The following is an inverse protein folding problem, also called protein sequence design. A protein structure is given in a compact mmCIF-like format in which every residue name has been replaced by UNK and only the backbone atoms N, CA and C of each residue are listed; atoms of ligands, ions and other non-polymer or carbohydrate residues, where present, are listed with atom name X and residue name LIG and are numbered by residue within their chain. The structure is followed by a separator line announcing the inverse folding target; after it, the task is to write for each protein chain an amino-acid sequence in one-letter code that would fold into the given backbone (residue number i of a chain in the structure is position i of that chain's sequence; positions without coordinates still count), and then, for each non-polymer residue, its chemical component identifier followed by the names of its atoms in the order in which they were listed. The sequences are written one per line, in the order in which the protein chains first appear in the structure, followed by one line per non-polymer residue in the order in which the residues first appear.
data_IF_898033998697
#
_entry.id   IF_898033998697
#
_cell.length_a   1.000
_cell.length_b   1.000
_cell.length_c   1.000
_cell.angle_alpha   90.00
_cell.angle_beta   90.00
_cell.angle_gamma   90.00
#
_symmetry.space_group_name_H-M   'P 1'
#
loop_
_entity.id
_entity.type
_entity.pdbx_description
1 polymer ?
#
# COMPACT_ATOMS: atom_id res chain seq x y z
N UNK A 1 -10.02 -9.54 -30.91
CA UNK A 1 -9.61 -8.91 -29.72
C UNK A 1 -9.73 -9.68 -28.48
N UNK A 2 -9.02 -10.56 -27.87
CA UNK A 2 -9.27 -11.65 -27.00
C UNK A 2 -9.09 -10.77 -25.48
N UNK A 3 -10.19 -10.76 -24.53
CA UNK A 3 -10.07 -10.17 -23.23
C UNK A 3 -10.11 -11.53 -22.14
N UNK A 4 -8.70 -11.78 -22.64
CA UNK A 4 -8.16 -13.62 -21.59
C UNK A 4 -8.16 -12.04 -19.84
N UNK A 5 -9.11 -12.42 -19.58
CA UNK A 5 -9.51 -12.44 -17.47
C UNK A 5 -8.06 -13.68 -17.59
N UNK A 6 -7.22 -12.62 -16.85
CA UNK A 6 -6.07 -13.14 -15.99
C UNK A 6 -6.74 -13.95 -14.79
N UNK A 7 -6.95 -15.11 -14.67
CA UNK A 7 -7.71 -15.60 -13.45
C UNK A 7 -6.56 -15.74 -12.15
N UNK A 8 -6.61 -15.00 -11.47
CA UNK A 8 -5.85 -14.73 -10.08
C UNK A 8 -5.76 -16.00 -9.35
N UNK A 9 -4.54 -16.88 -9.86
CA UNK A 9 -4.38 -18.02 -8.70
C UNK A 9 -4.42 -17.05 -7.50
N UNK A 10 -5.17 -17.45 -6.91
CA UNK A 10 -4.99 -17.07 -5.48
C UNK A 10 -3.59 -18.00 -4.61
N UNK A 11 -2.72 -17.50 -4.76
CA UNK A 11 -2.05 -18.17 -3.99
C UNK A 11 -2.17 -18.38 -2.36
N UNK A 12 -3.10 -19.66 -2.07
CA UNK A 12 -3.48 -20.13 -0.79
C UNK A 12 -2.23 -20.92 -0.82
N UNK A 13 -1.04 -20.06 -0.04
CA UNK A 13 0.02 -20.78 0.65
C UNK A 13 -0.20 -21.61 1.89
N UNK A 14 0.11 -22.49 1.65
CA UNK A 14 -0.46 -23.04 2.90
C UNK A 14 0.01 -22.32 4.11
N UNK A 15 -0.90 -22.40 5.06
CA UNK A 15 -1.21 -21.27 6.51
C UNK A 15 0.19 -21.55 7.29
N UNK A 16 1.10 -20.40 6.79
CA UNK A 16 2.29 -20.24 7.64
C UNK A 16 2.51 -20.74 8.78
N UNK A 17 3.42 -21.92 8.92
CA UNK A 17 3.33 -21.81 10.80
C UNK A 17 3.53 -20.36 11.48
N UNK A 18 2.25 -20.04 12.03
CA UNK A 18 2.57 -19.32 12.99
C UNK A 18 3.54 -19.33 14.23
N UNK A 19 5.22 -19.44 14.25
CA UNK A 19 6.17 -19.93 14.99
C UNK A 19 5.84 -18.87 16.65
N UNK A 20 5.11 -19.22 17.31
CA UNK A 20 4.54 -19.08 18.42
C UNK A 20 4.87 -17.47 19.06
N UNK A 21 4.29 -16.59 17.66
CA UNK A 21 4.08 -14.69 18.11
C UNK A 21 2.55 -15.52 18.35
N UNK A 22 2.34 -13.91 19.38
CA UNK A 22 0.61 -13.72 19.44
C UNK A 22 0.48 -13.10 18.43
N UNK A 23 -1.21 -13.01 18.22
CA UNK A 23 -1.80 -12.21 17.57
C UNK A 23 -1.75 -10.84 17.64
N UNK A 24 -1.48 -10.44 18.90
CA UNK A 24 -0.97 -8.68 18.76
C UNK A 24 0.31 -8.01 18.39
N UNK A 25 1.35 -9.32 18.63
CA UNK A 25 2.64 -8.76 17.73
C UNK A 25 2.83 -8.90 16.56
N UNK A 26 1.57 -9.62 16.05
CA UNK A 26 1.92 -10.30 14.22
C UNK A 26 0.91 -8.76 13.75
N UNK A 27 0.01 -8.25 14.85
CA UNK A 27 -1.01 -7.04 14.23
C UNK A 27 -0.12 -5.82 14.08
N UNK A 28 0.90 -5.69 15.53
CA UNK A 28 1.59 -4.36 15.75
C UNK A 28 2.80 -4.38 14.77
N UNK A 29 3.04 -5.47 13.97
CA UNK A 29 3.96 -5.29 12.68
C UNK A 29 3.04 -5.26 11.42
N UNK A 30 2.35 -5.85 11.17
CA UNK A 30 0.96 -5.64 9.91
C UNK A 30 0.94 -3.88 9.80
N UNK A 31 0.33 -3.36 11.09
CA UNK A 31 0.47 -1.94 11.26
C UNK A 31 1.65 -1.16 10.63
N UNK A 32 2.79 -1.06 11.11
CA UNK A 32 3.37 -0.67 10.68
C UNK A 32 3.71 -0.90 9.55
N UNK A 33 3.86 -2.07 8.95
CA UNK A 33 4.05 -2.40 7.22
C UNK A 33 3.00 -1.38 6.57
N UNK A 34 1.88 -1.38 6.95
CA UNK A 34 0.92 -0.41 6.24
C UNK A 34 1.36 0.85 6.15
N UNK A 35 1.57 1.27 7.35
CA UNK A 35 2.26 2.85 7.88
C UNK A 35 3.18 3.18 6.59
N UNK A 36 4.31 2.66 6.43
CA UNK A 36 4.89 1.84 5.71
C UNK A 36 4.26 2.46 4.20
N UNK A 37 3.83 1.31 3.90
CA UNK A 37 2.92 1.45 2.57
C UNK A 37 2.26 2.85 2.22
N UNK A 38 1.94 3.77 3.22
CA UNK A 38 1.31 4.79 3.16
C UNK A 38 2.32 6.06 2.86
N UNK A 39 3.49 6.01 3.37
CA UNK A 39 4.82 6.82 3.51
C UNK A 39 4.41 7.55 5.04
N UNK A 40 3.78 7.01 5.64
CA UNK A 40 3.56 7.74 7.03
C UNK A 40 4.37 7.84 7.93
N UNK A 41 5.68 6.60 8.18
CA UNK A 41 6.98 6.65 8.63
C UNK A 41 8.02 7.40 8.64
N UNK A 42 8.72 8.14 9.42
CA UNK A 42 9.73 9.49 9.02
C UNK A 42 10.70 8.33 8.41
N UNK A 43 11.21 9.25 7.29
CA UNK A 43 12.43 8.82 5.97
C UNK A 43 13.65 7.84 6.73
N UNK A 44 14.13 8.01 7.97
CA UNK A 44 14.45 7.72 8.28
C UNK A 44 14.11 5.85 8.38
N UNK A 45 12.96 6.06 9.09
CA UNK A 45 12.45 4.07 8.76
C UNK A 45 12.26 3.58 7.74
N UNK A 46 11.57 4.53 7.00
CA UNK A 46 11.52 4.10 5.54
C UNK A 46 12.83 3.79 4.51
N UNK A 47 13.94 4.51 5.05
CA UNK A 47 15.20 3.95 4.43
C UNK A 47 15.54 2.48 5.00
N UNK A 48 15.80 2.33 6.31
CA UNK A 48 15.69 1.33 7.07
C UNK A 48 15.05 0.08 6.25
N UNK A 49 13.92 0.27 6.62
CA UNK A 49 12.70 -0.98 6.29
C UNK A 49 13.26 -1.23 4.57
N UNK A 50 13.28 -0.36 3.84
CA UNK A 50 13.84 -0.40 2.17
C UNK A 50 15.61 -1.32 2.57
N UNK A 51 16.74 -0.67 3.18
CA UNK A 51 17.70 -1.42 3.25
C UNK A 51 17.13 -3.24 3.47
N UNK A 52 16.07 -3.51 4.58
CA UNK A 52 16.05 -4.98 5.13
C UNK A 52 15.16 -5.41 3.61
N UNK A 53 14.25 -5.03 2.90
CA UNK A 53 13.83 -5.88 2.03
C UNK A 53 14.81 -5.75 0.90
N UNK A 54 14.89 -4.65 0.52
CA UNK A 54 16.57 -5.60 -0.69
C UNK A 54 17.87 -6.53 0.11
N UNK A 55 17.78 -7.17 1.37
CA UNK A 55 18.23 -8.05 1.79
C UNK A 55 17.68 -8.99 2.15
N UNK A 56 16.59 -9.46 1.66
CA UNK A 56 15.43 -10.29 2.51
C UNK A 56 14.32 -10.67 1.42
N UNK A 57 14.86 -11.64 0.34
CA UNK A 57 13.59 -11.69 -0.08
C UNK A 57 11.96 -12.79 -0.03
N UNK A 58 12.33 -13.08 1.01
CA UNK A 58 11.16 -13.35 1.89
C UNK A 58 10.13 -12.18 2.15
N UNK A 59 11.17 -11.16 2.68
CA UNK A 59 10.46 -10.18 3.18
C UNK A 59 9.65 -9.23 1.72
N UNK A 60 10.56 -9.06 0.89
CA UNK A 60 10.27 -8.30 -0.24
C UNK A 60 8.76 -8.82 -0.96
N UNK A 61 9.03 -10.50 -1.06
CA UNK A 61 7.68 -11.16 -1.57
C UNK A 61 6.43 -10.69 -0.76
N UNK A 62 6.55 -10.77 0.81
CA UNK A 62 5.55 -10.15 1.31
C UNK A 62 5.02 -8.77 1.45
N UNK A 63 5.82 -7.60 1.16
CA UNK A 63 5.10 -6.57 0.75
C UNK A 63 4.86 -6.74 -0.32
N UNK A 64 5.49 -7.42 -1.41
CA UNK A 64 4.45 -7.27 -2.87
C UNK A 64 3.17 -7.92 -2.68
N UNK A 65 3.29 -8.71 -1.96
CA UNK A 65 1.47 -9.32 -1.67
C UNK A 65 0.97 -8.28 -1.00
N UNK A 66 1.32 -7.64 0.14
CA UNK A 66 0.52 -6.76 0.92
C UNK A 66 -0.01 -5.29 0.02
N UNK A 67 1.05 -4.91 -0.76
CA UNK A 67 1.25 -4.22 -1.91
C UNK A 67 -0.26 -4.30 -2.54
N UNK A 68 -0.49 -5.62 -3.86
CA UNK A 68 -1.24 -6.08 -4.09
C UNK A 68 -2.87 -6.06 -3.18
N UNK A 69 -2.16 -6.61 -1.98
CA UNK A 69 -4.02 -6.11 -1.21
C UNK A 69 -4.30 -4.98 -0.80
N UNK A 70 -3.39 -4.07 -0.95
CA UNK A 70 -4.07 -2.21 -1.22
C UNK A 70 -4.74 -1.96 -1.99
N UNK A 71 -3.71 -2.48 -3.33
CA UNK A 71 -4.32 -1.84 -4.58
C UNK A 71 -5.34 -2.91 -4.16
N UNK A 72 -5.97 -3.96 -4.46
CA UNK A 72 -7.19 -4.53 -4.45
C UNK A 72 -8.42 -3.91 -3.69
N UNK A 73 -7.77 -3.28 -3.05
CA UNK A 73 -9.24 -2.90 -1.99
C UNK A 73 -9.15 -1.04 -2.72
N UNK A 74 -8.10 -0.55 -3.18
CA UNK A 74 -7.94 0.96 -3.70
C UNK A 74 -8.94 1.06 -4.67
N UNK A 75 -9.74 -0.22 -5.38
CA UNK A 75 -10.32 -0.16 -6.94
C UNK A 75 -11.49 0.18 -6.59
N UNK A 76 -12.02 0.39 -5.10
CA UNK A 76 -13.41 0.92 -4.95
C UNK A 76 -13.62 2.57 -5.77
N UNK A 77 -14.73 2.54 -6.33
CA UNK A 77 -14.44 3.34 -7.65
C UNK A 77 -15.28 4.59 -6.95
N UNK A 78 -14.48 5.87 -6.38
CA UNK A 78 -14.59 6.85 -5.90
C UNK A 78 -15.71 7.83 -7.06
N UNK A 79 -16.26 7.71 -5.68
CA UNK A 79 -17.91 8.70 -6.38
C UNK A 79 -17.19 10.21 -7.36
N UNK A 80 -17.38 10.25 -8.92
CA UNK A 80 -16.88 11.51 -9.59
C UNK A 80 -17.34 12.57 -8.62
N UNK A 81 -15.48 13.22 -8.32
CA UNK A 81 -15.76 14.73 -7.48
C UNK A 81 -16.94 15.65 -8.72
N UNK A 82 -17.58 16.09 -8.14
CA UNK A 82 -18.49 17.69 -8.98
C UNK A 82 -18.04 18.15 -9.55
N UNK A 83 -17.90 18.77 -10.57
CA UNK A 83 -17.50 20.05 -11.14
C UNK A 83 -16.69 21.07 -10.63
N UNK A 84 -17.85 21.50 -9.40
CA UNK A 84 -17.53 22.72 -8.80
C UNK A 84 -16.76 22.74 -7.98
N UNK A 85 -16.40 20.81 -6.58
CA UNK A 85 -15.41 21.05 -6.26
C UNK A 85 -14.03 20.63 -7.19
N UNK A 86 -13.72 20.11 -8.33
CA UNK A 86 -12.30 19.84 -9.12
C UNK A 86 -12.39 21.45 -9.01
N UNK A 87 -13.26 22.62 -9.81
CA UNK A 87 -12.67 24.31 -10.18
C UNK A 87 -12.22 24.54 -8.46
N UNK A 88 -12.91 24.28 -7.68
CA UNK A 88 -12.19 24.85 -6.57
C UNK A 88 -10.87 24.57 -6.16
N UNK A 89 -10.78 23.39 -6.14
CA UNK A 89 -9.80 22.69 -5.83
C UNK A 89 -8.53 22.58 -6.84
N UNK A 90 -8.64 22.88 -7.93
CA UNK A 90 -7.38 23.63 -9.26
C UNK A 90 -6.83 24.63 -9.03
N UNK A 91 -7.92 25.70 -8.51
CA UNK A 91 -7.51 26.85 -7.86
C UNK A 91 -6.94 27.34 -6.67
N UNK A 92 -7.32 26.55 -5.32
CA UNK A 92 -6.38 26.04 -4.46
C UNK A 92 -4.81 25.86 -4.75
N UNK A 93 -4.89 24.67 -5.36
CA UNK A 93 -3.19 24.42 -5.83
C UNK A 93 -3.01 25.30 -6.57
N UNK A 94 -2.98 26.05 -7.50
CA UNK A 94 -2.90 27.02 -8.47
C UNK A 94 -2.28 28.15 -7.59
N UNK A 95 -2.81 29.03 -6.54
CA UNK A 95 -2.56 29.50 -5.79
C UNK A 95 -1.36 29.04 -4.56
N UNK A 96 -1.53 28.12 -4.34
CA UNK A 96 -0.71 27.69 -3.14
C UNK A 96 1.08 27.82 -4.06
N UNK A 97 0.34 27.23 -5.66
CA UNK A 97 2.03 26.47 -5.96
C UNK A 97 2.57 27.94 -6.85
N UNK A 98 2.02 28.86 -6.88
CA UNK A 98 2.45 30.30 -7.02
C UNK A 98 2.88 31.31 -5.95
N UNK A 99 2.97 30.47 -4.76
CA UNK A 99 3.74 31.27 -3.41
C UNK A 99 5.09 30.94 -3.59
N UNK A 100 5.75 30.53 -4.22
CA UNK A 100 7.04 30.44 -4.65
C UNK A 100 8.18 30.99 -5.06
#
# INVERSE_FOLDING_TARGET
MSTARRAMAIHRSPLHPHHGHSKARCVKVLRRLSAYLDDELSVGICKEIRKHLGACPNCEEFVASLRQTVSLCGHVNPAPLSPAFKARLRTQILQAAGRG
#
